data_IF_182960264331
#
_entry.id   IF_182960264331
#
_cell.length_a   1.000
_cell.length_b   1.000
_cell.length_c   1.000
_cell.angle_alpha   90.00
_cell.angle_beta   90.00
_cell.angle_gamma   90.00
#
_symmetry.space_group_name_H-M   'P 1'
#
loop_
_entity.id
_entity.type
_entity.pdbx_description
1 polymer ?
#
# COMPACT_ATOMS: atom_id res chain seq x y z
N UNK A 1 4.82 -2.11 8.92
CA UNK A 1 3.91 -2.39 7.57
C UNK A 1 3.59 -1.98 6.44
N UNK A 2 3.57 -2.45 5.40
CA UNK A 2 3.00 -1.82 3.99
C UNK A 2 1.35 -0.82 4.47
N UNK A 3 0.72 -1.66 5.02
CA UNK A 3 -0.82 -1.32 4.98
C UNK A 3 -0.60 -0.08 5.92
N UNK A 4 0.48 0.25 7.04
CA UNK A 4 0.43 1.80 7.46
C UNK A 4 1.09 3.16 7.01
N UNK A 5 1.80 2.38 5.81
CA UNK A 5 2.49 3.37 4.61
C UNK A 5 1.03 3.76 3.73
N UNK A 6 0.49 2.72 2.94
CA UNK A 6 -0.68 2.98 2.71
C UNK A 6 -1.96 3.79 3.45
N UNK A 7 -2.27 3.62 4.56
CA UNK A 7 -2.96 4.66 5.18
C UNK A 7 -2.33 6.05 5.74
N UNK A 8 -1.34 6.13 5.38
CA UNK A 8 -0.53 7.54 5.62
C UNK A 8 -0.41 8.32 4.20
N UNK A 9 0.00 7.69 3.47
CA UNK A 9 -0.24 8.40 2.08
C UNK A 9 -1.99 8.71 1.63
N UNK A 10 -2.90 7.93 1.82
CA UNK A 10 -4.13 7.88 2.04
C UNK A 10 -4.66 9.30 2.77
N UNK A 11 -4.09 9.17 4.32
CA UNK A 11 -4.35 10.82 4.76
C UNK A 11 -3.55 11.87 4.70
N UNK A 12 -2.39 11.72 4.07
CA UNK A 12 -1.85 13.12 3.82
C UNK A 12 -1.87 13.64 2.61
N UNK A 13 -1.83 12.85 1.44
CA UNK A 13 -2.52 13.08 0.07
C UNK A 13 -3.95 12.50 -0.47
N UNK A 14 -3.71 11.88 -0.35
CA UNK A 14 -5.36 11.52 -1.15
C UNK A 14 -6.30 12.16 -0.56
N UNK A 15 -7.06 11.83 0.46
CA UNK A 15 -8.22 12.02 0.95
C UNK A 15 -8.22 13.78 1.23
N UNK A 16 -7.16 14.35 1.48
CA UNK A 16 -6.74 15.90 1.00
C UNK A 16 -6.83 16.79 -0.40
N UNK A 17 -6.53 15.83 -0.80
CA UNK A 17 -6.32 16.63 -2.41
C UNK A 17 -7.95 16.06 -3.15
N UNK A 18 -7.50 17.35 -4.22
CA UNK A 18 -8.64 17.48 -5.07
C UNK A 18 -8.16 16.98 -6.68
N UNK A 19 -9.02 15.82 -7.46
CA UNK A 19 -8.01 15.53 -8.34
C UNK A 19 -8.82 15.63 -9.51
N UNK A 20 -8.71 16.39 -10.97
CA UNK A 20 -9.40 16.31 -11.86
C UNK A 20 -9.10 15.48 -13.05
N UNK A 21 -8.18 14.57 -12.90
CA UNK A 21 -8.23 13.37 -13.75
C UNK A 21 -7.13 12.22 -12.73
N UNK A 22 -7.45 10.75 -13.06
CA UNK A 22 -6.31 9.93 -12.93
C UNK A 22 -5.06 10.18 -12.92
N UNK A 23 -4.24 10.48 -14.37
CA UNK A 23 -3.02 10.80 -14.39
C UNK A 23 -2.75 11.64 -12.62
N UNK A 24 -3.58 12.99 -12.67
CA UNK A 24 -3.34 14.22 -11.74
C UNK A 24 -2.76 13.08 -10.25
N UNK A 25 -3.65 12.19 -10.35
CA UNK A 25 -3.88 11.55 -8.74
C UNK A 25 -2.34 10.97 -8.97
N UNK A 26 -2.61 9.78 -9.81
CA UNK A 26 -0.65 8.68 -10.30
C UNK A 26 0.23 10.30 -9.91
N UNK A 27 0.48 11.34 -10.71
CA UNK A 27 1.49 12.20 -10.04
C UNK A 27 1.50 12.06 -9.00
N UNK A 28 0.61 12.71 -8.42
CA UNK A 28 0.81 12.76 -6.61
C UNK A 28 0.96 11.85 -5.91
N UNK A 29 0.71 10.84 -5.95
CA UNK A 29 1.55 9.88 -5.76
C UNK A 29 2.67 9.66 -5.41
N UNK A 30 2.85 9.16 -6.64
CA UNK A 30 4.56 9.17 -7.12
C UNK A 30 5.86 10.41 -6.60
N UNK A 31 5.33 11.62 -6.62
CA UNK A 31 5.81 12.58 -6.20
C UNK A 31 6.11 12.34 -4.60
N UNK A 32 4.81 11.87 -3.86
CA UNK A 32 4.59 11.44 -2.73
C UNK A 32 5.87 10.30 -2.41
N UNK A 33 5.72 9.08 -2.71
CA UNK A 33 6.72 8.12 -3.21
C UNK A 33 8.52 8.89 -2.62
N UNK A 34 8.52 9.38 -3.89
CA UNK A 34 10.23 10.03 -4.37
C UNK A 34 10.08 10.81 -3.22
N UNK A 35 9.55 11.67 -2.45
CA UNK A 35 9.99 12.88 -1.48
C UNK A 35 9.94 11.39 0.49
N UNK A 36 9.56 10.82 -0.25
CA UNK A 36 9.28 9.71 1.36
C UNK A 36 10.48 8.99 0.92
N UNK A 37 11.04 8.39 -0.01
CA UNK A 37 12.22 7.79 -0.45
C UNK A 37 13.14 8.20 -0.33
N UNK A 38 13.40 9.60 -0.42
CA UNK A 38 14.45 10.54 -0.11
C UNK A 38 15.01 10.56 0.80
N UNK A 39 13.64 10.91 1.82
CA UNK A 39 14.54 10.24 3.40
C UNK A 39 14.05 9.07 3.47
N UNK A 40 15.40 8.24 3.86
CA UNK A 40 15.70 7.19 4.15
C UNK A 40 15.51 6.41 5.19
N UNK A 41 14.00 6.03 4.75
CA UNK A 41 13.09 4.88 6.04
C UNK A 41 12.75 3.96 4.95
N UNK A 42 13.95 2.60 4.87
CA UNK A 42 14.25 1.88 4.10
C UNK A 42 12.75 1.09 4.81
N UNK A 43 11.33 0.62 3.79
CA UNK A 43 10.67 -0.69 4.75
C UNK A 43 11.27 -1.70 4.88
N UNK A 44 11.21 -2.21 5.76
CA UNK A 44 11.85 -3.77 6.13
C UNK A 44 10.76 -4.62 5.82
N UNK A 45 10.40 -5.13 4.49
CA UNK A 45 9.36 -6.31 4.96
C UNK A 45 9.71 -7.55 5.82
N UNK A 46 9.05 -7.20 6.96
CA UNK A 46 9.66 -8.03 8.53
C UNK A 46 8.96 -9.19 8.19
N UNK A 47 7.93 -9.70 7.03
CA UNK A 47 7.24 -10.92 6.96
C UNK A 47 8.01 -11.63 5.60
N UNK A 48 8.23 -12.89 5.56
CA UNK A 48 8.89 -13.46 4.59
C UNK A 48 7.70 -13.94 3.74
N UNK A 49 7.91 -14.17 2.21
CA UNK A 49 7.62 -14.81 1.46
C UNK A 49 6.52 -15.72 1.76
N UNK A 50 7.18 -16.70 2.83
CA UNK A 50 6.87 -17.68 2.72
C UNK A 50 5.15 -17.12 3.96
N UNK A 51 5.40 -16.60 4.87
CA UNK A 51 3.99 -15.90 5.85
C UNK A 51 3.47 -15.40 4.73
N UNK A 52 3.60 -14.89 3.60
CA UNK A 52 2.85 -14.13 2.73
C UNK A 52 1.98 -14.80 2.04
N UNK A 53 2.83 -15.79 1.76
CA UNK A 53 2.06 -16.85 0.71
C UNK A 53 0.89 -18.06 1.66
N UNK A 54 1.39 -18.36 3.04
CA UNK A 54 0.60 -18.61 3.79
C UNK A 54 -1.34 -17.91 4.17
N UNK A 55 -0.43 -16.74 4.17
CA UNK A 55 -2.01 -16.20 4.30
C UNK A 55 -2.89 -15.87 3.20
N UNK A 56 -2.43 -15.60 1.82
CA UNK A 56 -3.02 -15.90 0.93
C UNK A 56 -3.32 -17.46 0.54
N UNK A 57 -2.39 -18.49 1.03
CA UNK A 57 -3.69 -19.76 1.07
C UNK A 57 -4.89 -19.76 1.59
N UNK A 58 -4.40 -19.76 3.27
CA UNK A 58 -5.69 -19.43 3.69
C UNK A 58 -6.86 -18.61 3.71
N UNK A 59 -6.77 -17.45 3.31
CA UNK A 59 -7.76 -16.51 2.79
C UNK A 59 -8.32 -17.23 1.05
N UNK A 60 -7.86 -17.68 0.55
CA UNK A 60 -8.52 -18.63 -0.51
C UNK A 60 -9.39 -19.69 -0.19
N UNK A 61 -9.12 -20.74 1.01
CA UNK A 61 -9.58 -21.46 1.41
C UNK A 61 -11.14 -20.84 2.15
N UNK A 62 -10.81 -19.67 2.86
CA UNK A 62 -11.78 -19.42 3.77
C UNK A 62 -12.90 -19.07 2.85
N UNK A 63 -12.65 -18.38 1.48
CA UNK A 63 -13.29 -18.45 0.30
C UNK A 63 -14.33 -19.31 -0.15
N UNK A 64 -13.63 -20.21 -0.75
CA UNK A 64 -13.83 -21.62 -1.22
C UNK A 64 -15.07 -22.50 0.12
N UNK A 65 -14.63 -21.94 1.11
CA UNK A 65 -15.60 -22.79 2.09
C UNK A 65 -16.46 -21.70 2.04
N UNK A 66 -17.01 -20.66 1.78
CA UNK A 66 -18.27 -19.91 1.63
C UNK A 66 -19.44 -19.81 0.52
N UNK A 67 -19.09 -20.50 -0.18
CA UNK A 67 -19.58 -21.28 -1.55
C UNK A 67 -19.82 -22.43 -1.19
#
# INVERSE_FOLDING_TARGET
MVERFFAEITRKRIRRGTFSSVAELKDAIMAYLDDHNANLQPFIWTKSAGEILEKVARARQALELQH
#
